data_IF_743070562775
#
_entry.id   IF_743070562775
#
_cell.length_a   1.000
_cell.length_b   1.000
_cell.length_c   1.000
_cell.angle_alpha   90.00
_cell.angle_beta   90.00
_cell.angle_gamma   90.00
#
_symmetry.space_group_name_H-M   'P 1'
#
loop_
_entity.id
_entity.type
_entity.pdbx_description
1 polymer ?
#
# COMPACT_ATOMS: atom_id res chain seq x y z
N UNK A 1 -5.32 -32.45 11.07
CA UNK A 1 -4.08 -31.96 11.45
C UNK A 1 -4.71 -30.48 11.74
N UNK A 2 -4.63 -29.82 10.41
CA UNK A 2 -4.98 -28.49 9.76
C UNK A 2 -6.06 -28.09 9.85
N UNK A 3 -7.01 -28.30 9.97
CA UNK A 3 -8.53 -27.83 9.96
C UNK A 3 -8.87 -27.04 11.41
N UNK A 4 -8.37 -27.83 12.16
CA UNK A 4 -8.95 -27.61 13.93
C UNK A 4 -7.72 -26.40 14.76
N UNK A 5 -6.64 -26.27 13.48
CA UNK A 5 -5.76 -24.81 14.22
C UNK A 5 -5.97 -23.62 13.48
N UNK A 6 -6.80 -23.69 11.86
CA UNK A 6 -7.17 -22.69 11.29
C UNK A 6 -8.81 -22.26 12.11
N UNK A 7 -9.38 -23.39 12.18
CA UNK A 7 -10.46 -22.53 12.96
C UNK A 7 -10.04 -22.06 14.60
N UNK A 8 -9.04 -22.83 15.36
CA UNK A 8 -8.70 -22.56 17.17
C UNK A 8 -8.24 -21.08 16.84
N UNK A 9 -6.92 -20.26 15.61
CA UNK A 9 -6.93 -19.08 15.23
C UNK A 9 -8.00 -18.22 15.12
N UNK A 10 -8.74 -18.57 13.95
CA UNK A 10 -10.11 -17.80 13.56
C UNK A 10 -10.99 -17.50 14.96
N UNK A 11 -11.10 -18.46 15.90
CA UNK A 11 -12.11 -18.53 16.92
C UNK A 11 -11.25 -18.00 18.06
N UNK A 12 -9.67 -17.71 18.38
CA UNK A 12 -9.21 -17.08 19.13
C UNK A 12 -9.56 -15.03 18.88
N UNK A 13 -9.46 -15.15 17.46
CA UNK A 13 -9.34 -13.90 17.28
C UNK A 13 -11.59 -13.14 17.49
N UNK A 14 -12.03 -14.41 17.12
CA UNK A 14 -13.44 -14.13 17.28
C UNK A 14 -13.76 -14.26 18.90
N UNK A 15 -12.88 -14.87 19.84
CA UNK A 15 -13.16 -14.92 20.79
C UNK A 15 -13.17 -14.04 21.58
N UNK A 16 -11.76 -13.41 21.56
CA UNK A 16 -11.68 -11.83 21.80
C UNK A 16 -12.04 -10.94 21.66
N UNK A 17 -13.33 -11.03 20.13
CA UNK A 17 -14.25 -9.94 20.23
C UNK A 17 -15.55 -10.49 21.38
N UNK A 18 -15.95 -11.89 21.34
CA UNK A 18 -16.72 -12.25 22.05
C UNK A 18 -17.05 -11.84 23.65
N UNK A 19 -15.42 -11.99 24.26
CA UNK A 19 -15.63 -11.61 25.61
C UNK A 19 -15.33 -10.09 25.61
N UNK A 20 -15.66 -9.30 25.14
CA UNK A 20 -16.27 -8.01 25.12
C UNK A 20 -17.79 -7.61 24.60
N UNK A 21 -18.39 -8.61 24.80
CA UNK A 21 -20.04 -8.19 24.59
C UNK A 21 -20.60 -7.40 24.91
N UNK A 22 -20.38 -7.59 26.66
CA UNK A 22 -20.95 -6.85 27.79
C UNK A 22 -20.23 -5.27 27.86
N UNK A 23 -19.42 -5.48 27.75
CA UNK A 23 -17.79 -4.22 27.46
C UNK A 23 -18.51 -3.31 26.32
N UNK A 24 -18.53 -4.03 24.64
CA UNK A 24 -18.90 -3.79 23.57
C UNK A 24 -20.37 -2.68 23.75
N UNK A 25 -21.27 -2.93 24.36
CA UNK A 25 -22.43 -2.77 24.83
C UNK A 25 -22.60 -1.49 25.69
N UNK A 26 -21.85 -1.61 26.59
CA UNK A 26 -21.35 -0.15 27.45
C UNK A 26 -20.58 0.79 26.92
N UNK A 27 -19.78 0.46 25.70
CA UNK A 27 -19.21 1.79 24.85
C UNK A 27 -19.97 1.74 24.00
N UNK A 28 -20.98 1.13 23.50
CA UNK A 28 -21.91 1.22 22.68
C UNK A 28 -22.93 2.66 23.04
N UNK A 29 -23.52 2.22 24.47
CA UNK A 29 -23.92 2.89 25.24
C UNK A 29 -23.31 4.22 25.82
N UNK A 30 -22.00 4.22 25.73
CA UNK A 30 -21.40 5.44 26.37
C UNK A 30 -20.79 6.25 25.31
N UNK A 31 -21.17 5.56 23.90
CA UNK A 31 -20.84 6.80 22.59
C UNK A 31 -22.20 7.26 22.33
N UNK A 32 -22.99 6.62 22.33
CA UNK A 32 -24.12 6.87 22.67
C UNK A 32 -24.77 8.22 23.30
N UNK A 33 -24.33 8.39 24.77
CA UNK A 33 -24.37 9.61 25.52
C UNK A 33 -23.23 10.74 25.03
N UNK A 34 -21.81 10.12 24.76
CA UNK A 34 -20.99 11.02 24.44
C UNK A 34 -21.82 11.45 22.92
N UNK A 35 -22.41 11.31 22.07
CA UNK A 35 -22.91 11.51 20.94
C UNK A 35 -23.95 12.10 21.26
N UNK A 36 -24.61 12.05 21.98
CA UNK A 36 -25.71 13.42 22.82
C UNK A 36 -25.38 14.61 23.83
N UNK A 37 -24.49 13.86 24.43
CA UNK A 37 -23.49 15.55 25.06
C UNK A 37 -22.39 16.13 24.23
N UNK A 38 -22.20 15.56 23.24
CA UNK A 38 -21.58 16.40 21.77
C UNK A 38 -22.46 17.31 21.06
N UNK A 39 -23.68 17.34 21.44
CA UNK A 39 -24.95 17.86 20.32
C UNK A 39 -25.47 19.80 21.42
N UNK A 40 -24.27 19.20 22.34
CA UNK A 40 -24.81 20.68 23.93
C UNK A 40 -23.50 21.65 23.63
N UNK A 41 -22.24 20.87 22.94
CA UNK A 41 -21.20 21.96 23.28
C UNK A 41 -21.54 23.69 21.93
N UNK A 42 -21.00 24.68 22.88
CA UNK A 42 -20.82 25.67 21.73
C UNK A 42 -20.63 25.58 20.06
N UNK A 43 -21.74 25.60 19.37
CA UNK A 43 -21.40 25.74 18.11
C UNK A 43 -20.09 26.75 17.68
N UNK A 44 -19.09 26.36 16.75
CA UNK A 44 -18.58 26.65 16.50
C UNK A 44 -18.64 27.74 15.15
N UNK A 45 -17.92 28.58 14.97
CA UNK A 45 -18.56 29.96 14.41
C UNK A 45 -18.93 28.86 12.84
N UNK A 46 -19.86 29.61 11.94
CA UNK A 46 -20.40 29.15 10.92
C UNK A 46 -19.73 28.89 9.93
N UNK A 47 -18.31 29.83 9.61
CA UNK A 47 -17.03 29.45 8.87
C UNK A 47 -16.39 28.44 9.29
N UNK A 48 -16.25 28.42 10.59
CA UNK A 48 -15.24 27.37 10.92
C UNK A 48 -15.68 26.15 10.85
N UNK A 49 -17.14 25.75 10.88
CA UNK A 49 -17.56 24.70 10.79
C UNK A 49 -17.96 24.16 9.25
N UNK A 50 -18.22 25.21 8.35
CA UNK A 50 -18.53 24.66 7.37
C UNK A 50 -16.52 24.68 6.62
N UNK A 51 -15.34 24.76 7.19
CA UNK A 51 -14.39 24.58 6.44
C UNK A 51 -14.19 22.63 7.21
N UNK A 52 -14.74 22.98 8.15
CA UNK A 52 -14.32 21.40 8.95
C UNK A 52 -15.03 20.69 8.19
N UNK A 53 -16.54 20.54 7.63
CA UNK A 53 -16.84 19.93 6.71
C UNK A 53 -16.71 19.40 5.31
N UNK A 54 -16.35 20.48 5.26
CA UNK A 54 -15.06 20.45 3.86
C UNK A 54 -14.13 19.65 3.81
N UNK A 55 -13.20 20.01 4.58
CA UNK A 55 -11.95 19.47 5.22
C UNK A 55 -12.59 17.81 5.38
N UNK A 56 -13.47 17.39 6.06
CA UNK A 56 -13.69 16.01 6.52
C UNK A 56 -14.34 15.63 4.77
N UNK A 57 -15.41 15.81 4.23
CA UNK A 57 -15.74 15.76 2.77
C UNK A 57 -14.55 15.17 2.46
N UNK A 58 -13.63 16.04 2.30
CA UNK A 58 -12.35 15.66 0.85
C UNK A 58 -11.51 14.63 1.50
N UNK A 59 -11.19 14.64 2.56
CA UNK A 59 -10.37 13.55 3.25
C UNK A 59 -10.84 12.00 3.58
N UNK A 60 -12.26 12.16 3.12
CA UNK A 60 -13.11 10.66 2.92
C UNK A 60 -13.35 10.49 1.64
N UNK A 61 -13.97 11.38 0.95
CA UNK A 61 -13.28 11.52 -0.48
C UNK A 61 -12.19 10.57 -1.45
N UNK A 62 -11.28 11.33 -1.01
CA UNK A 62 -9.61 10.76 -0.47
C UNK A 62 -9.73 9.21 -0.31
N UNK A 63 -10.09 8.99 0.94
CA UNK A 63 -10.24 7.64 1.12
C UNK A 63 -11.03 6.44 0.22
N UNK A 64 -12.16 6.94 -0.35
CA UNK A 64 -12.72 6.44 -0.91
C UNK A 64 -12.07 6.31 -2.81
N UNK A 65 -11.38 7.11 -2.96
CA UNK A 65 -10.19 6.74 -3.85
C UNK A 65 -9.30 6.24 -3.50
N UNK A 66 -8.58 5.99 -2.82
CA UNK A 66 -7.98 5.09 -2.33
C UNK A 66 -8.62 3.65 -1.78
N UNK A 67 -9.44 3.48 -1.66
CA UNK A 67 -10.26 2.18 -1.63
C UNK A 67 -10.71 2.14 -2.83
N UNK A 68 -11.08 2.23 -4.24
CA UNK A 68 -11.10 2.35 -5.73
C UNK A 68 -9.67 1.75 -6.05
N UNK A 69 -8.52 2.28 -5.65
CA UNK A 69 -7.05 1.66 -5.99
C UNK A 69 -7.05 -0.03 -6.04
N UNK A 70 -7.92 -0.58 -4.61
CA UNK A 70 -7.84 -1.92 -4.38
C UNK A 70 -8.05 -2.34 -5.38
N UNK A 71 -9.09 -2.27 -6.27
CA UNK A 71 -9.86 -2.41 -8.00
C UNK A 71 -9.13 -2.60 -8.67
N UNK A 72 -8.13 -1.14 -8.85
CA UNK A 72 -6.95 -1.22 -9.73
C UNK A 72 -6.15 -2.37 -9.78
N UNK A 73 -5.42 -2.61 -8.26
CA UNK A 73 -4.59 -3.68 -8.50
C UNK A 73 -4.79 -5.12 -8.29
N UNK A 74 -6.67 -5.17 -7.98
CA UNK A 74 -6.94 -6.39 -8.96
C UNK A 74 -7.16 -6.30 -10.22
N UNK A 75 -7.18 -5.67 -10.77
CA UNK A 75 -6.71 -5.65 -12.57
C UNK A 75 -5.46 -5.52 -12.91
N UNK A 76 -4.83 -4.75 -12.05
CA UNK A 76 -3.19 -4.97 -12.99
C UNK A 76 -2.69 -6.40 -12.42
N UNK A 77 -2.83 -6.78 -11.41
CA UNK A 77 -1.91 -8.34 -10.77
C UNK A 77 -2.94 -9.14 -11.92
N UNK A 78 -4.71 -8.94 -12.22
CA UNK A 78 -4.79 -10.44 -12.80
C UNK A 78 -4.31 -10.11 -14.29
N UNK A 79 -4.23 -8.81 -14.63
CA UNK A 79 -3.96 -8.61 -16.23
C UNK A 79 -2.76 -9.84 -16.46
N UNK A 80 -1.67 -8.93 -15.44
CA UNK A 80 -0.29 -9.66 -15.59
C UNK A 80 -0.28 -11.40 -15.07
N UNK A 81 -0.71 -11.44 -14.80
CA UNK A 81 -0.70 -12.96 -14.38
C UNK A 81 -0.94 -14.16 -15.26
N UNK A 82 -0.79 -15.47 -15.35
CA UNK A 82 -1.96 -16.58 -16.03
C UNK A 82 -3.04 -16.33 -15.39
N UNK A 83 -4.03 -16.19 -16.68
CA UNK A 83 -5.62 -16.73 -16.47
C UNK A 83 -5.76 -18.04 -15.88
N UNK A 84 -5.12 -19.20 -15.71
CA UNK A 84 -5.60 -19.87 -14.15
C UNK A 84 -5.54 -19.67 -13.03
N UNK A 85 -5.27 -18.49 -12.70
CA UNK A 85 -4.45 -17.70 -11.42
C UNK A 85 -5.52 -16.63 -11.11
N UNK A 86 -6.40 -16.52 -11.89
CA UNK A 86 -7.40 -14.98 -12.03
C UNK A 86 -8.11 -14.86 -10.55
N UNK A 87 -9.09 -16.12 -10.31
CA UNK A 87 -9.73 -16.09 -9.25
C UNK A 87 -8.98 -16.18 -8.18
N UNK A 88 -7.88 -16.68 -7.84
CA UNK A 88 -7.07 -16.18 -6.63
C UNK A 88 -6.96 -15.11 -6.61
N UNK A 89 -6.43 -14.22 -7.75
CA UNK A 89 -5.80 -13.03 -7.38
C UNK A 89 -6.75 -12.05 -6.98
N UNK A 90 -8.34 -12.18 -7.41
CA UNK A 90 -9.03 -11.33 -7.26
C UNK A 90 -9.72 -11.15 -5.81
N UNK A 91 -9.67 -12.71 -5.33
CA UNK A 91 -10.13 -13.30 -4.04
C UNK A 91 -9.06 -12.59 -3.12
N UNK A 92 -7.78 -12.94 -3.26
CA UNK A 92 -6.72 -11.74 -2.15
C UNK A 92 -7.01 -10.64 -2.55
N UNK A 93 -7.26 -9.74 -3.59
CA UNK A 93 -7.09 -8.42 -3.72
C UNK A 93 -8.14 -8.21 -2.97
N UNK A 94 -9.51 -9.06 -3.04
CA UNK A 94 -10.71 -8.48 -2.18
C UNK A 94 -10.38 -9.18 -0.44
N UNK A 95 -9.80 -9.69 -0.17
CA UNK A 95 -9.63 -9.82 1.01
C UNK A 95 -8.55 -9.14 2.02
N UNK A 96 -7.52 -8.71 1.09
CA UNK A 96 -6.46 -7.90 1.54
C UNK A 96 -6.91 -6.08 1.95
N UNK A 97 -7.93 -5.44 1.64
CA UNK A 97 -8.18 -4.24 2.19
C UNK A 97 -9.41 -4.88 3.34
N UNK A 98 -9.96 -6.03 3.68
CA UNK A 98 -10.87 -6.42 4.65
C UNK A 98 -10.22 -6.93 5.68
N UNK A 99 -8.98 -7.20 5.69
CA UNK A 99 -8.42 -7.76 6.55
C UNK A 99 -7.64 -6.79 7.15
N UNK A 100 -6.73 -5.99 6.03
CA UNK A 100 -5.77 -4.98 6.56
C UNK A 100 -6.81 -4.17 7.37
N UNK A 101 -8.17 -3.75 6.73
CA UNK A 101 -8.79 -2.52 7.44
C UNK A 101 -9.00 -3.01 9.24
N UNK A 102 -9.42 -4.34 9.18
CA UNK A 102 -10.05 -4.83 10.46
C UNK A 102 -9.02 -5.25 11.40
N UNK A 103 -7.65 -5.45 10.82
CA UNK A 103 -6.15 -5.98 11.64
C UNK A 103 -5.89 -4.55 11.81
N UNK A 104 -6.12 -3.57 11.27
CA UNK A 104 -5.48 -2.02 11.37
C UNK A 104 -6.12 -1.27 12.42
N UNK A 105 -7.86 -1.53 12.30
CA UNK A 105 -8.79 -1.36 13.54
C UNK A 105 -8.16 -1.91 14.93
N UNK A 106 -7.89 -3.05 15.05
CA UNK A 106 -7.21 -3.82 15.87
C UNK A 106 -6.43 -3.59 16.74
N UNK A 107 -5.92 -2.61 16.28
CA UNK A 107 -3.87 -1.58 16.94
C UNK A 107 -3.22 -1.48 16.20
N UNK A 108 -3.32 -1.52 15.05
CA UNK A 108 -2.60 -1.00 14.08
C UNK A 108 -2.65 0.88 14.01
N UNK A 109 -3.63 1.10 14.45
CA UNK A 109 -3.84 2.54 14.34
C UNK A 109 -3.58 3.05 15.69
N UNK A 110 -3.59 2.75 16.85
CA UNK A 110 -3.17 3.15 17.98
C UNK A 110 -1.49 2.68 18.57
N UNK A 111 -1.08 1.89 16.85
CA UNK A 111 0.42 1.98 17.50
C UNK A 111 1.02 2.92 16.37
N UNK A 112 0.07 3.50 15.34
CA UNK A 112 0.51 4.15 14.22
C UNK A 112 0.28 5.81 14.92
N UNK A 113 -0.33 6.21 15.99
CA UNK A 113 -1.11 7.65 16.30
C UNK A 113 -1.03 6.96 17.52
N UNK A 114 0.08 6.67 18.75
CA UNK A 114 0.18 6.74 19.90
C UNK A 114 -0.09 7.92 20.65
N UNK A 115 -0.38 9.12 19.70
CA UNK A 115 -0.39 10.24 21.07
C UNK A 115 0.56 10.71 21.70
N UNK A 116 0.58 10.88 23.63
CA UNK A 116 1.21 10.78 24.19
C UNK A 116 2.10 9.01 24.78
N UNK A 117 1.11 8.37 24.43
CA UNK A 117 1.23 7.06 24.79
C UNK A 117 2.61 6.35 24.12
N UNK A 118 3.90 7.14 23.93
CA UNK A 118 5.15 6.41 23.87
C UNK A 118 5.46 5.48 24.38
N UNK A 119 6.26 4.23 24.61
CA UNK A 119 6.95 3.54 25.41
C UNK A 119 7.89 3.32 25.26
N UNK A 120 8.97 3.90 24.03
CA UNK A 120 10.32 4.00 23.80
C UNK A 120 10.67 4.65 22.59
N UNK A 121 10.82 6.36 23.56
CA UNK A 121 11.84 7.49 23.24
C UNK A 121 11.42 7.70 21.40
N UNK A 122 10.20 7.72 21.37
CA UNK A 122 9.46 7.95 19.86
C UNK A 122 9.57 6.64 18.95
N UNK A 123 10.11 5.89 19.04
CA UNK A 123 10.38 4.68 18.27
C UNK A 123 9.45 3.67 18.51
N UNK A 124 8.55 3.44 19.48
CA UNK A 124 7.45 2.86 19.95
C UNK A 124 6.79 3.33 20.72
N UNK A 125 5.56 3.26 20.28
CA UNK A 125 4.28 3.94 21.09
C UNK A 125 2.91 2.65 21.13
N UNK A 126 2.06 2.90 22.12
CA UNK A 126 0.48 2.18 21.92
C UNK A 126 -0.49 2.82 22.37
N UNK A 127 -1.36 3.30 21.77
CA UNK A 127 -2.69 4.07 22.49
C UNK A 127 -3.66 2.88 22.85
N UNK A 128 -3.49 1.47 23.08
CA UNK A 128 -4.45 0.76 23.17
C UNK A 128 -4.71 -0.08 21.99
N UNK A 129 -5.77 -1.18 22.54
CA UNK A 129 -6.72 -2.03 21.47
C UNK A 129 -8.12 -1.14 20.58
N UNK A 130 -8.26 -1.26 20.00
CA UNK A 130 -9.61 -0.95 19.16
C UNK A 130 -9.47 0.64 18.60
N UNK A 131 -10.43 0.99 18.49
CA UNK A 131 -10.66 2.61 18.15
C UNK A 131 -11.58 3.13 19.42
N UNK A 132 -10.41 3.96 19.85
CA UNK A 132 -11.19 4.92 21.24
C UNK A 132 -11.03 6.04 20.35
N UNK A 133 -12.08 6.89 20.66
CA UNK A 133 -12.29 8.24 20.36
C UNK A 133 -11.56 8.74 21.82
N UNK A 134 -10.91 9.21 21.31
CA UNK A 134 -10.31 10.71 21.98
C UNK A 134 -10.71 11.43 23.29
N UNK A 135 -10.46 11.62 24.40
CA UNK A 135 -12.16 12.36 25.41
C UNK A 135 -11.28 13.87 24.81
N UNK A 136 -12.86 14.55 24.62
CA UNK A 136 -12.72 15.79 24.07
C UNK A 136 -13.95 16.42 23.13
N UNK A 137 -13.53 17.36 22.63
CA UNK A 137 -14.67 17.75 21.42
C UNK A 137 -14.17 17.10 20.52
N UNK A 138 -14.91 16.29 19.45
CA UNK A 138 -14.57 15.87 18.08
C UNK A 138 -14.27 16.74 17.17
N UNK A 139 -14.36 18.05 17.43
CA UNK A 139 -14.10 18.67 16.20
C UNK A 139 -12.36 19.72 16.52
N UNK A 140 -12.16 18.69 17.83
CA UNK A 140 -10.82 19.78 18.50
C UNK A 140 -9.60 18.14 18.14
N UNK A 141 -9.96 17.46 17.21
CA UNK A 141 -9.09 16.56 16.88
C UNK A 141 -8.42 16.92 15.64
N UNK A 142 -7.03 16.65 15.49
CA UNK A 142 -5.87 16.89 14.66
C UNK A 142 -6.22 19.12 14.53
N UNK A 143 -6.63 19.08 15.80
CA UNK A 143 -6.57 21.19 15.54
C UNK A 143 -7.74 21.66 15.14
N UNK A 144 -8.86 20.57 15.13
CA UNK A 144 -10.35 21.08 14.01
C UNK A 144 -10.36 20.85 12.58
N UNK A 145 -9.29 20.18 12.20
CA UNK A 145 -8.93 20.10 10.60
C UNK A 145 -10.20 18.57 10.23
N UNK A 146 -10.02 17.55 10.80
CA UNK A 146 -10.86 16.78 10.47
C UNK A 146 -11.04 15.56 12.20
N UNK A 147 -12.60 14.34 12.02
CA UNK A 147 -12.78 14.20 12.99
C UNK A 147 -11.85 12.30 12.97
N UNK A 148 -11.68 12.10 14.05
CA UNK A 148 -10.70 11.12 14.59
C UNK A 148 -11.39 9.69 13.58
N UNK A 149 -12.49 9.53 12.78
CA UNK A 149 -13.30 8.56 12.33
C UNK A 149 -12.63 8.94 10.62
N UNK A 150 -12.78 10.06 10.14
CA UNK A 150 -11.87 10.42 8.99
C UNK A 150 -11.31 9.92 8.73
N UNK A 151 -9.76 10.38 9.68
CA UNK A 151 -8.47 9.71 9.97
C UNK A 151 -8.53 8.55 10.25
N UNK A 152 -8.74 7.70 11.02
CA UNK A 152 -9.21 6.16 10.71
C UNK A 152 -9.30 5.78 9.25
N UNK A 153 -10.32 5.78 8.77
CA UNK A 153 -10.90 5.28 7.14
C UNK A 153 -9.74 5.71 6.07
N UNK A 154 -9.26 7.05 6.43
CA UNK A 154 -8.43 7.41 5.25
C UNK A 154 -6.92 6.56 5.43
N UNK A 155 -6.72 6.50 6.81
CA UNK A 155 -5.25 5.62 7.03
C UNK A 155 -5.30 4.29 7.06
N UNK A 156 -6.38 3.85 7.29
CA UNK A 156 -6.65 2.26 6.64
C UNK A 156 -6.87 1.87 5.71
N UNK A 157 -6.82 2.79 4.65
CA UNK A 157 -7.00 2.65 2.81
C UNK A 157 -5.15 2.71 2.91
N UNK A 158 -4.58 3.24 3.25
CA UNK A 158 -3.22 3.57 3.17
C UNK A 158 -2.24 2.32 3.48
N UNK A 159 -2.88 1.38 4.70
CA UNK A 159 -2.17 0.40 5.11
C UNK A 159 -2.58 -0.68 4.56
N UNK A 160 -3.64 -1.21 4.08
CA UNK A 160 -4.14 -1.84 2.98
C UNK A 160 -3.41 -1.77 1.93
N UNK A 161 -3.26 -0.73 1.71
CA UNK A 161 -2.37 -0.64 0.12
C UNK A 161 -0.99 -1.14 0.47
N UNK A 162 -0.75 -0.97 0.90
CA UNK A 162 1.09 -1.70 1.48
C UNK A 162 1.26 -2.81 1.51
N UNK A 163 0.08 -3.54 2.07
CA UNK A 163 -0.01 -5.00 2.05
C UNK A 163 -0.21 -5.81 0.72
N UNK A 164 -0.76 -4.70 -0.19
CA UNK A 164 -1.74 -5.38 -1.72
C UNK A 164 -0.70 -5.39 -2.76
N UNK A 165 0.75 -4.71 -2.32
CA UNK A 165 1.78 -4.32 -2.91
C UNK A 165 2.50 -5.68 -3.11
N UNK A 166 2.60 -6.24 -1.90
CA UNK A 166 3.15 -7.67 -1.66
C UNK A 166 2.36 -8.75 -2.45
N UNK A 167 1.03 -8.67 -2.79
CA UNK A 167 0.10 -9.39 -3.12
C UNK A 167 0.83 -10.07 -4.58
N UNK A 168 1.12 -8.94 -5.36
CA UNK A 168 1.08 -8.90 -7.03
C UNK A 168 2.36 -9.85 -7.15
N UNK A 169 3.56 -9.16 -6.08
CA UNK A 169 4.87 -10.13 -6.16
C UNK A 169 4.99 -11.23 -5.67
N UNK A 170 4.00 -12.25 -4.85
CA UNK A 170 3.75 -12.82 -4.48
C UNK A 170 2.67 -14.47 -5.43
N UNK A 171 2.36 -13.66 -6.60
CA UNK A 171 1.43 -14.07 -7.26
C UNK A 171 1.44 -15.40 -8.13
N UNK A 172 0.39 -16.27 -8.06
CA UNK A 172 0.46 -17.38 -8.72
C UNK A 172 1.22 -18.63 -8.55
N UNK A 173 2.03 -18.20 -7.15
CA UNK A 173 2.88 -19.48 -6.10
C UNK A 173 2.51 -19.14 -4.25
N UNK A 174 2.07 -18.14 -3.79
CA UNK A 174 1.52 -18.23 -2.88
C UNK A 174 0.92 -18.84 -2.22
N UNK A 175 1.00 -19.01 -1.28
CA UNK A 175 -0.62 -20.45 0.02
C UNK A 175 -1.20 -19.04 -0.20
N UNK A 176 -2.58 -18.79 -0.57
CA UNK A 176 -3.56 -18.15 0.47
C UNK A 176 -3.63 -18.08 1.67
N UNK A 177 -3.92 -18.55 2.45
CA UNK A 177 -3.66 -18.74 3.61
C UNK A 177 -2.01 -18.11 4.38
N UNK A 178 -1.39 -18.23 4.07
CA UNK A 178 -0.42 -17.86 4.84
C UNK A 178 -0.02 -16.17 4.15
N UNK A 179 -1.04 -15.54 2.71
CA UNK A 179 -0.49 -15.00 2.88
C UNK A 179 -1.49 -13.74 3.04
N UNK A 180 -2.95 -14.16 3.81
CA UNK A 180 -3.57 -13.45 4.72
C UNK A 180 -3.35 -13.47 6.17
N UNK A 181 -2.78 -14.40 6.42
CA UNK A 181 -1.62 -14.68 7.93
C UNK A 181 -0.47 -13.24 8.09
N UNK A 182 0.22 -13.47 6.71
CA UNK A 182 1.28 -11.91 6.40
C UNK A 182 0.61 -10.80 6.86
N UNK A 183 -0.88 -10.90 5.65
CA UNK A 183 -1.21 -9.51 5.73
C UNK A 183 -2.18 -9.19 7.10
N UNK A 184 -2.21 -10.15 7.49
CA UNK A 184 -3.01 -9.38 9.17
C UNK A 184 -2.21 -8.83 9.92
N UNK A 185 -0.66 -9.83 10.46
CA UNK A 185 -0.11 -9.30 11.05
C UNK A 185 1.00 -7.91 10.54
N UNK A 186 1.23 -7.66 9.48
CA UNK A 186 2.26 -6.99 8.75
C UNK A 186 1.50 -5.50 8.75
N UNK A 187 0.04 -5.48 8.80
CA UNK A 187 -0.68 -4.27 8.71
C UNK A 187 -1.29 -3.82 10.52
N UNK A 188 -1.49 -4.59 10.77
CA UNK A 188 -1.47 -4.71 12.13
C UNK A 188 -0.09 -4.39 12.77
N UNK A 189 1.07 -4.80 12.46
CA UNK A 189 2.13 -4.34 13.90
C UNK A 189 3.54 -3.55 12.87
N UNK A 190 3.84 -4.24 11.58
CA UNK A 190 5.00 -3.81 11.40
C UNK A 190 4.78 -2.53 10.40
N UNK A 191 3.77 -2.01 9.44
CA UNK A 191 3.96 -0.80 8.80
C UNK A 191 3.00 0.17 9.80
N UNK A 192 2.44 0.31 10.93
CA UNK A 192 2.09 1.35 12.07
C UNK A 192 2.94 1.57 12.48
N UNK A 193 4.31 0.82 12.98
CA UNK A 193 5.54 1.29 13.98
C UNK A 193 6.14 1.64 13.15
N UNK A 194 6.54 1.43 11.77
CA UNK A 194 7.12 2.27 11.10
C UNK A 194 6.72 3.51 10.15
N UNK A 195 5.12 3.87 10.03
CA UNK A 195 4.13 4.87 10.05
C UNK A 195 4.46 6.01 11.08
N UNK A 196 4.38 5.49 12.37
CA UNK A 196 4.47 6.24 13.60
C UNK A 196 5.88 6.79 13.81
N UNK A 197 7.23 6.41 12.88
CA UNK A 197 8.22 7.29 13.20
C UNK A 197 7.81 8.78 12.15
N UNK A 198 7.23 8.32 11.13
CA UNK A 198 7.01 9.81 11.06
C UNK A 198 5.79 10.59 11.25
N UNK A 199 4.68 9.83 10.29
CA UNK A 199 3.65 10.42 10.56
C UNK A 199 2.39 10.78 11.71
N UNK A 200 3.09 9.48 12.71
CA UNK A 200 2.63 9.79 13.97
C UNK A 200 3.47 10.01 14.99
N UNK A 201 4.51 11.05 14.79
CA UNK A 201 4.73 12.46 15.36
C UNK A 201 6.38 11.56 16.43
N UNK A 202 7.01 10.72 15.19
CA UNK A 202 8.12 10.23 16.32
C UNK A 202 9.04 10.42 15.79
N UNK A 203 10.34 9.35 15.95
CA UNK A 203 12.21 10.06 16.00
C UNK A 203 12.25 10.42 14.52
N UNK A 204 11.58 10.15 13.17
CA UNK A 204 11.70 10.63 11.81
C UNK A 204 11.46 11.85 11.33
N UNK A 205 9.78 12.19 12.47
CA UNK A 205 9.24 13.74 12.49
C UNK A 205 9.98 14.18 13.03
N UNK A 206 10.91 14.09 14.24
CA UNK A 206 11.87 15.14 14.83
C UNK A 206 13.30 15.46 14.15
N UNK A 207 13.45 14.55 13.31
CA UNK A 207 14.13 14.95 12.27
C UNK A 207 13.94 15.43 10.67
N UNK A 208 12.91 15.89 10.81
CA UNK A 208 12.46 16.68 9.44
C UNK A 208 12.16 15.33 8.54
N UNK A 209 11.86 14.26 8.57
CA UNK A 209 12.24 13.57 7.45
C UNK A 209 10.70 13.92 6.80
N UNK A 210 10.89 13.91 5.61
CA UNK A 210 9.26 14.15 4.59
C UNK A 210 8.85 13.31 3.84
N UNK A 211 7.83 12.58 4.08
CA UNK A 211 6.87 11.65 3.22
C UNK A 211 5.57 11.92 3.14
N UNK A 212 5.36 12.52 1.96
CA UNK A 212 4.06 13.55 2.02
C UNK A 212 2.56 12.44 2.43
N UNK A 213 2.88 11.71 1.29
CA UNK A 213 1.80 10.54 0.75
C UNK A 213 2.31 9.33 1.07
N UNK A 214 3.43 8.94 1.39
CA UNK A 214 3.44 7.38 1.40
C UNK A 214 5.00 6.75 0.37
N UNK A 215 5.71 7.85 -0.56
CA UNK A 215 6.73 6.92 -1.43
C UNK A 215 7.92 5.79 -0.14
N UNK A 216 7.78 6.08 1.20
CA UNK A 216 8.77 5.14 2.21
C UNK A 216 7.21 4.33 2.93
N UNK A 217 6.69 5.35 3.69
CA UNK A 217 5.64 4.59 4.54
C UNK A 217 5.02 3.78 3.54
N UNK A 218 4.54 3.57 2.61
CA UNK A 218 3.55 2.66 1.76
C UNK A 218 4.40 1.86 0.62
N UNK A 219 4.73 2.53 0.15
CA UNK A 219 5.19 2.48 -1.06
C UNK A 219 6.40 1.35 -1.34
N UNK A 220 7.47 1.97 -0.51
CA UNK A 220 8.80 1.49 -0.10
C UNK A 220 8.95 0.48 0.95
N UNK A 221 7.81 0.71 1.95
CA UNK A 221 7.44 -0.21 3.05
C UNK A 221 6.97 -1.82 2.25
N UNK A 222 5.79 -1.49 1.06
CA UNK A 222 5.37 -2.99 0.85
C UNK A 222 6.30 -3.37 -0.12
N UNK A 223 7.01 -2.80 -0.62
CA UNK A 223 8.34 -3.31 -2.01
C UNK A 223 8.95 -4.22 -1.27
N UNK A 224 9.85 -3.75 0.18
CA UNK A 224 10.54 -4.42 0.82
C UNK A 224 9.91 -5.85 1.33
N UNK A 225 8.61 -5.85 1.85
CA UNK A 225 8.02 -6.75 2.01
C UNK A 225 7.87 -7.61 1.14
N UNK A 226 7.57 -6.90 -0.11
CA UNK A 226 7.29 -8.01 -1.28
C UNK A 226 8.71 -8.53 -1.89
N UNK A 227 9.95 -7.89 -1.56
CA UNK A 227 11.20 -8.27 -1.74
C UNK A 227 11.59 -9.74 -0.81
N UNK A 228 11.32 -9.23 0.24
CA UNK A 228 11.30 -10.71 1.19
C UNK A 228 10.40 -12.18 0.90
N UNK A 229 9.45 -11.63 0.52
CA UNK A 229 8.19 -12.62 -0.15
C UNK A 229 8.39 -13.27 -1.27
N UNK A 230 9.66 -12.32 -2.25
CA UNK A 230 10.03 -13.57 -3.69
C UNK A 230 11.25 -13.92 -3.46
N UNK A 231 12.24 -13.16 -2.31
CA UNK A 231 13.37 -14.38 -1.97
C UNK A 231 12.67 -15.76 -1.11
N UNK A 232 12.19 -15.58 -0.32
CA UNK A 232 11.96 -16.98 0.21
C UNK A 232 10.57 -18.31 -0.23
N UNK A 233 9.74 -17.32 -1.14
CA UNK A 233 8.94 -18.23 -2.04
C UNK A 233 10.13 -19.28 -3.27
N UNK A 234 10.97 -18.00 -4.13
CA UNK A 234 11.91 -18.01 -4.95
C UNK A 234 10.58 -18.33 -6.27
N UNK A 235 11.24 -18.58 -7.36
CA UNK A 235 10.83 -17.83 -8.75
C UNK A 235 9.23 -18.85 -9.11
N UNK A 236 8.50 -18.92 -10.07
CA UNK A 236 7.70 -20.08 -11.10
C UNK A 236 8.57 -20.90 -11.58
N UNK A 237 7.68 -21.63 -11.82
CA UNK A 237 8.01 -22.91 -12.47
C UNK A 237 8.02 -22.11 -14.15
N UNK A 238 9.34 -22.76 -14.38
CA UNK A 238 9.42 -22.49 -15.86
C UNK A 238 9.90 -20.66 -16.00
N UNK A 239 10.10 -20.16 -14.99
CA UNK A 239 10.61 -18.59 -15.06
C UNK A 239 11.93 -18.88 -15.60
N UNK A 240 12.72 -19.37 -15.23
CA UNK A 240 14.10 -19.43 -15.33
C UNK A 240 14.76 -21.37 -15.86
N UNK A 241 14.95 -21.55 -17.21
CA UNK A 241 15.29 -22.42 -17.71
C UNK A 241 17.05 -22.36 -18.05
N UNK A 242 17.61 -23.23 -17.87
CA UNK A 242 19.17 -23.76 -17.77
C UNK A 242 19.96 -21.85 -18.05
N UNK A 243 19.69 -21.17 -17.09
CA UNK A 243 20.05 -20.08 -16.32
C UNK A 243 19.74 -18.73 -17.31
N UNK A 244 18.89 -18.47 -18.06
CA UNK A 244 18.10 -18.14 -19.16
C UNK A 244 16.75 -17.60 -18.70
N UNK A 245 16.13 -16.47 -18.40
CA UNK A 245 15.20 -15.51 -18.08
C UNK A 245 14.02 -15.89 -19.62
N UNK A 246 12.89 -16.77 -19.00
CA UNK A 246 11.32 -17.39 -20.06
C UNK A 246 11.27 -16.45 -19.69
N UNK A 247 10.68 -15.41 -20.35
CA UNK A 247 9.26 -14.91 -20.01
C UNK A 247 7.90 -15.44 -20.06
N UNK A 248 7.47 -14.92 -18.79
CA UNK A 248 5.73 -15.55 -18.53
C UNK A 248 4.52 -14.22 -18.73
N UNK A 249 4.21 -14.35 -19.52
CA UNK A 249 3.34 -13.19 -20.31
C UNK A 249 2.33 -13.04 -19.21
N UNK A 250 1.60 -11.63 -18.95
CA UNK A 250 0.36 -11.67 -18.42
C UNK A 250 -0.93 -11.96 -19.81
N UNK A 251 -2.22 -12.58 -19.38
CA UNK A 251 -2.81 -12.89 -20.02
C UNK A 251 -4.18 -12.11 -20.77
N UNK A 252 -3.90 -10.62 -20.28
CA UNK A 252 -5.37 -9.83 -20.38
C UNK A 252 -4.14 -8.24 -20.12
N UNK A 253 -4.18 -7.59 -21.04
CA UNK A 253 -3.53 -6.36 -21.33
C UNK A 253 -3.93 -5.20 -21.12
N UNK A 254 -5.17 -5.17 -21.88
CA UNK A 254 -6.80 -4.58 -21.82
C UNK A 254 -7.14 -4.54 -20.34
N UNK A 255 -7.00 -5.51 -19.50
CA UNK A 255 -7.11 -5.18 -18.15
C UNK A 255 -6.61 -4.52 -17.04
N UNK A 256 -4.67 -5.28 -17.46
CA UNK A 256 -3.77 -4.20 -17.10
C UNK A 256 -3.89 -2.50 -17.37
N UNK A 257 -4.31 -2.08 -18.16
CA UNK A 257 -4.39 -0.93 -18.91
C UNK A 257 -5.77 -0.06 -18.13
N UNK A 258 -6.78 -0.57 -18.05
CA UNK A 258 -7.90 -0.36 -17.06
C UNK A 258 -7.07 -0.03 -15.60
N UNK A 259 -6.48 -1.55 -14.76
CA UNK A 259 -6.23 -1.23 -13.67
C UNK A 259 -5.36 0.18 -13.31
N UNK A 260 -5.01 0.62 -14.25
CA UNK A 260 -3.49 1.28 -14.50
C UNK A 260 -4.53 2.87 -14.00
N UNK A 261 -5.44 2.92 -15.22
CA UNK A 261 -6.03 4.05 -15.09
C UNK A 261 -7.35 4.22 -13.62
N UNK A 262 -7.43 3.12 -13.18
CA UNK A 262 -8.29 3.19 -11.80
C UNK A 262 -6.78 3.51 -10.64
N UNK A 263 -5.99 3.37 -10.73
CA UNK A 263 -5.12 3.53 -9.86
C UNK A 263 -4.56 4.86 -9.78
N UNK A 264 -4.36 5.39 -11.17
CA UNK A 264 -4.20 6.66 -11.35
C UNK A 264 -5.30 8.12 -11.05
N UNK A 265 -6.57 7.29 -11.36
CA UNK A 265 -7.33 8.35 -10.64
C UNK A 265 -7.86 7.87 -9.27
N UNK A 266 -7.54 7.05 -8.52
CA UNK A 266 -6.97 6.52 -7.03
C UNK A 266 -6.34 7.70 -6.34
N UNK A 267 -4.79 8.04 -7.56
CA UNK A 267 -3.97 8.83 -6.90
C UNK A 267 -4.26 10.23 -6.63
N UNK A 268 -5.18 10.52 -7.37
CA UNK A 268 -5.48 12.02 -6.79
C UNK A 268 -6.04 12.13 -5.17
N UNK A 269 -6.75 10.98 -5.16
CA UNK A 269 -7.41 10.76 -3.48
C UNK A 269 -5.76 10.62 -2.90
N UNK A 270 -5.17 9.78 -3.14
CA UNK A 270 -4.01 9.52 -2.21
C UNK A 270 -3.32 10.54 -1.95
N UNK A 271 -2.60 11.27 -3.26
CA UNK A 271 -1.96 12.44 -2.96
C UNK A 271 -2.46 13.39 -2.49
N UNK A 272 -3.77 13.74 -3.20
CA UNK A 272 -4.09 15.17 -2.41
C UNK A 272 -5.09 15.09 -1.15
N UNK A 273 -5.66 13.95 -0.84
CA UNK A 273 -6.41 14.06 0.21
C UNK A 273 -5.22 13.66 1.64
N UNK A 274 -4.05 13.92 0.84
CA UNK A 274 -2.73 13.75 2.19
C UNK A 274 -2.18 15.22 2.58
N UNK A 275 -3.13 15.71 1.99
CA UNK A 275 -3.05 17.65 2.23
C UNK A 275 -3.86 17.34 3.64
N UNK A 276 -4.26 16.54 4.12
CA UNK A 276 -5.62 16.33 5.12
C UNK A 276 -6.08 17.53 5.66
N UNK A 277 -6.50 18.16 4.67
CA UNK A 277 -7.54 19.73 4.30
C UNK A 277 -7.97 20.07 3.05
N UNK A 278 -8.57 21.08 2.82
CA UNK A 278 -9.44 20.80 1.25
C UNK A 278 -8.62 22.19 1.01
N UNK A 279 -7.33 22.95 1.81
CA UNK A 279 -6.36 24.27 1.06
C UNK A 279 -6.55 24.10 -0.64
N UNK A 280 -7.09 24.95 -1.13
CA UNK A 280 -7.53 25.46 -2.84
C UNK A 280 -6.12 25.37 -3.08
N UNK A 281 -4.90 25.93 -2.69
CA UNK A 281 -3.69 26.12 -3.09
C UNK A 281 -2.66 25.10 -3.10
N UNK A 282 -2.99 24.14 -1.71
CA UNK A 282 -1.84 23.30 -2.00
C UNK A 282 -2.44 22.22 -2.53
N UNK A 283 -3.85 21.51 -2.31
CA UNK A 283 -4.52 20.42 -2.79
C UNK A 283 -4.38 20.58 -4.50
N UNK A 284 -4.54 21.70 -5.08
CA UNK A 284 -4.28 22.20 -6.64
C UNK A 284 -3.11 21.56 -7.29
N UNK A 285 -2.06 22.04 -5.90
CA UNK A 285 -0.96 21.62 -6.83
C UNK A 285 -0.38 20.27 -6.68
N UNK A 286 -0.96 19.79 -5.88
CA UNK A 286 -0.09 18.09 -5.58
C UNK A 286 -0.88 17.56 -6.42
N UNK A 287 -2.31 17.78 -6.90
CA UNK A 287 -2.83 17.00 -7.90
C UNK A 287 -2.40 17.27 -9.17
N UNK A 288 -1.66 18.48 -9.60
CA UNK A 288 -0.71 19.14 -10.84
C UNK A 288 0.46 18.26 -10.67
N UNK A 289 1.06 18.12 -9.96
CA UNK A 289 2.19 17.79 -9.86
C UNK A 289 2.07 15.58 -9.82
N UNK A 290 1.12 15.17 -9.06
CA UNK A 290 0.98 14.01 -9.58
C UNK A 290 0.64 13.80 -10.54
N UNK A 291 -0.09 14.03 -11.67
CA UNK A 291 -0.61 14.34 -13.13
C UNK A 291 0.74 14.21 -13.91
N UNK A 292 1.74 15.49 -13.26
CA UNK A 292 2.82 15.49 -14.23
C UNK A 292 3.52 14.32 -14.25
N UNK A 293 4.44 14.13 -12.73
CA UNK A 293 5.40 13.28 -12.85
C UNK A 293 4.56 11.96 -13.06
N UNK A 294 3.74 11.62 -13.21
CA UNK A 294 3.17 10.57 -14.12
C UNK A 294 2.66 10.25 -15.43
N UNK A 295 2.38 11.72 -15.72
CA UNK A 295 2.52 11.81 -17.37
C UNK A 295 4.21 11.86 -18.14
N UNK A 296 5.37 12.19 -17.24
CA UNK A 296 6.40 12.40 -17.92
C UNK A 296 7.12 10.86 -17.67
N UNK A 297 6.94 9.89 -16.59
CA UNK A 297 7.49 8.69 -16.30
C UNK A 297 6.42 7.98 -17.45
N UNK A 298 5.51 7.57 -18.04
CA UNK A 298 4.26 7.10 -19.08
C UNK A 298 5.96 7.31 -20.51
N UNK A 299 5.84 9.03 -20.70
CA UNK A 299 6.63 9.12 -21.66
C UNK A 299 8.08 8.48 -21.84
N UNK A 300 8.84 8.86 -20.59
CA UNK A 300 9.80 8.30 -20.53
C UNK A 300 10.30 7.07 -20.44
N UNK A 301 9.35 6.29 -19.87
CA UNK A 301 9.44 4.68 -19.93
C UNK A 301 8.95 4.01 -21.08
N UNK A 302 8.21 4.51 -21.51
CA UNK A 302 8.03 4.38 -23.16
C UNK A 302 8.94 4.05 -24.29
N UNK A 303 10.09 5.42 -24.26
CA UNK A 303 11.23 5.93 -24.89
C UNK A 303 12.39 4.80 -23.92
N UNK A 304 12.22 4.33 -22.73
CA UNK A 304 13.41 3.20 -22.39
C UNK A 304 12.87 2.19 -23.04
N UNK A 305 11.89 1.73 -22.51
CA UNK A 305 11.23 0.19 -23.52
C UNK A 305 11.86 0.00 -24.63
N UNK A 306 11.77 1.18 -25.61
CA UNK A 306 12.12 1.00 -26.77
C UNK A 306 13.47 0.84 -27.26
N UNK A 307 14.28 1.87 -26.27
CA UNK A 307 15.95 1.62 -26.41
C UNK A 307 16.45 0.06 -26.18
N UNK A 308 15.68 -0.22 -24.53
CA UNK A 308 16.38 -1.67 -23.89
C UNK A 308 15.86 -2.71 -24.90
N UNK A 309 14.61 -2.85 -25.57
CA UNK A 309 14.00 -3.99 -25.36
C UNK A 309 13.82 -3.99 -27.01
N UNK A 310 14.23 -2.78 -27.87
CA UNK A 310 13.91 -2.74 -29.14
C UNK A 310 12.83 -2.49 -30.12
N UNK A 311 11.61 -2.39 -28.76
CA UNK A 311 10.23 -2.24 -29.50
C UNK A 311 9.75 -1.33 -27.88
N UNK A 312 8.38 -0.09 -28.62
CA UNK A 312 7.69 0.18 -26.92
C UNK A 312 7.11 -1.21 -26.32
N UNK A 313 7.15 -1.60 -25.38
CA UNK A 313 6.33 -2.39 -24.39
C UNK A 313 5.13 -1.35 -23.37
N UNK A 314 4.00 -2.28 -23.38
CA UNK A 314 2.68 -1.45 -22.76
C UNK A 314 3.03 -1.64 -21.69
N UNK A 315 3.15 -3.05 -21.28
CA UNK A 315 3.83 -3.49 -19.53
C UNK A 315 4.68 -2.27 -18.78
N UNK A 316 5.70 -2.33 -19.66
CA UNK A 316 6.92 -1.36 -18.58
C UNK A 316 6.11 0.21 -18.96
N UNK A 317 5.19 0.61 -20.07
CA UNK A 317 4.72 1.69 -19.71
C UNK A 317 3.61 2.04 -19.04
N UNK A 318 2.74 0.90 -18.67
CA UNK A 318 2.17 0.86 -17.65
C UNK A 318 2.77 0.95 -16.27
N UNK A 319 3.82 0.43 -15.86
CA UNK A 319 4.22 0.66 -14.41
C UNK A 319 5.43 1.66 -14.65
N UNK A 320 6.30 2.53 -15.83
CA UNK A 320 6.02 3.59 -16.07
C UNK A 320 5.10 4.60 -15.48
N UNK A 321 4.03 4.44 -15.66
CA UNK A 321 3.06 5.32 -14.91
C UNK A 321 2.97 5.18 -13.29
N UNK A 322 2.91 4.25 -13.27
CA UNK A 322 2.90 3.33 -11.61
C UNK A 322 4.14 4.42 -10.49
N UNK A 323 5.34 4.04 -11.78
CA UNK A 323 6.69 4.56 -10.99
C UNK A 323 6.97 5.90 -10.84
N UNK A 324 6.07 6.63 -11.99
CA UNK A 324 5.72 8.30 -11.82
C UNK A 324 5.14 8.71 -10.48
N UNK A 325 3.87 8.24 -10.79
CA UNK A 325 3.07 8.53 -9.13
C UNK A 325 3.71 8.12 -7.91
N UNK A 326 4.27 6.89 -7.95
CA UNK A 326 5.02 6.23 -6.62
C UNK A 326 6.49 7.66 -6.47
N UNK A 327 6.96 7.86 -7.25
CA UNK A 327 8.18 8.56 -7.48
C UNK A 327 7.70 9.80 -7.10
N UNK A 328 6.53 10.53 -7.25
CA UNK A 328 6.39 12.17 -6.61
C UNK A 328 5.50 12.11 -5.42
N UNK A 329 5.13 11.08 -4.76
CA UNK A 329 4.13 11.17 -3.77
C UNK A 329 4.50 11.37 -2.53
N UNK A 330 6.15 11.17 -2.25
CA UNK A 330 6.96 11.73 -0.88
C UNK A 330 6.64 13.14 -0.75
N UNK A 331 6.47 13.82 -2.40
CA UNK A 331 7.53 15.68 -2.42
C UNK A 331 6.49 16.02 -3.25
N UNK A 332 5.23 15.76 -3.59
CA UNK A 332 3.72 16.27 -4.13
C UNK A 332 3.59 17.85 -3.97
N UNK A 333 3.94 17.74 -2.35
CA UNK A 333 3.30 19.46 -1.88
C UNK A 333 4.48 19.99 -1.63
N UNK A 334 5.48 19.93 -1.81
CA UNK A 334 7.33 20.56 -1.53
C UNK A 334 7.86 20.78 -2.84
N UNK A 335 7.25 19.87 -3.96
CA UNK A 335 8.60 20.42 -5.27
C UNK A 335 7.72 21.31 -6.07
N UNK A 336 8.53 22.33 -6.95
CA UNK A 336 8.17 22.99 -8.09
C UNK A 336 7.50 21.83 -8.89
N UNK A 337 6.63 22.48 -9.96
CA UNK A 337 5.72 21.61 -11.09
C UNK A 337 6.92 21.26 -12.15
N UNK A 338 8.20 22.25 -12.20
CA UNK A 338 9.67 21.58 -13.04
C UNK A 338 10.18 20.74 -12.33
N UNK A 339 10.21 20.53 -11.65
CA UNK A 339 11.03 19.14 -10.27
C UNK A 339 9.85 18.23 -10.29
N UNK A 340 8.80 18.31 -10.95
CA UNK A 340 8.35 17.28 -10.51
C UNK A 340 8.07 16.78 -12.19
N UNK A 341 8.35 17.31 -12.73
CA UNK A 341 8.18 16.76 -14.78
C UNK A 341 9.97 15.69 -14.39
N UNK A 342 10.71 16.40 -14.23
CA UNK A 342 12.10 15.89 -13.90
C UNK A 342 11.92 14.31 -12.91
N UNK A 343 11.80 14.69 -11.41
CA UNK A 343 10.93 13.06 -10.72
C UNK A 343 10.68 12.27 -11.13
N UNK A 344 9.08 12.48 -12.51
CA UNK A 344 8.96 11.61 -13.05
C UNK A 344 9.66 10.97 -14.33
N UNK A 345 10.47 12.10 -15.03
CA UNK A 345 11.35 11.80 -16.38
C UNK A 345 12.29 10.64 -15.60
N UNK A 346 12.89 10.70 -14.27
CA UNK A 346 13.59 9.50 -14.18
C UNK A 346 12.96 8.58 -13.39
N UNK A 347 11.95 8.29 -12.98
CA UNK A 347 11.16 7.63 -12.50
C UNK A 347 10.73 6.35 -13.40
N UNK A 348 10.64 7.20 -14.43
CA UNK A 348 10.13 6.14 -15.73
C UNK A 348 11.28 5.68 -16.30
N UNK A 349 12.39 6.41 -16.82
CA UNK A 349 13.23 5.50 -16.75
C UNK A 349 14.43 4.60 -15.89
N UNK A 350 13.94 4.88 -14.59
CA UNK A 350 14.81 3.48 -13.43
C UNK A 350 13.68 1.94 -13.87
N UNK A 351 12.15 2.57 -14.18
CA UNK A 351 11.58 1.32 -14.24
C UNK A 351 12.33 0.51 -14.95
N UNK A 352 12.15 0.45 -16.32
CA UNK A 352 12.55 -0.67 -17.12
C UNK A 352 13.80 -1.27 -16.78
N UNK A 353 14.95 -0.57 -16.67
CA UNK A 353 16.48 -1.64 -16.20
C UNK A 353 16.05 -2.29 -15.10
N UNK A 354 15.22 -1.57 -14.06
CA UNK A 354 14.93 -2.12 -12.56
C UNK A 354 14.04 -3.94 -12.37
N UNK A 355 12.90 -3.60 -13.59
CA UNK A 355 12.27 -5.18 -14.02
C UNK A 355 13.51 -6.13 -14.63
N UNK A 356 14.22 -5.53 -15.46
CA UNK A 356 15.63 -6.33 -15.90
C UNK A 356 16.68 -6.61 -14.89
N UNK A 357 16.84 -5.78 -14.11
CA UNK A 357 17.96 -6.01 -13.31
C UNK A 357 17.41 -7.15 -11.75
N UNK A 358 15.95 -6.88 -11.80
CA UNK A 358 15.28 -8.16 -10.82
C UNK A 358 15.92 -9.39 -11.48
N UNK A 359 15.16 -9.16 -12.58
CA UNK A 359 14.72 -10.76 -13.72
C UNK A 359 16.06 -11.06 -13.74
N UNK A 360 17.55 -10.39 -13.99
CA UNK A 360 19.00 -11.42 -13.78
C UNK A 360 19.35 -11.92 -12.69
N UNK A 361 18.83 -11.00 -11.40
CA UNK A 361 18.83 -12.00 -10.21
C UNK A 361 18.23 -12.78 -9.76
N UNK A 362 17.41 -13.84 -10.42
CA UNK A 362 16.19 -14.34 -10.60
C UNK A 362 15.33 -14.05 -9.42
N UNK A 363 15.03 -12.70 -9.06
CA UNK A 363 14.09 -12.54 -8.06
C UNK A 363 12.58 -12.47 -8.95
N UNK A 364 11.72 -13.30 -9.35
CA UNK A 364 10.75 -13.29 -10.33
C UNK A 364 9.19 -12.35 -9.10
N UNK A 365 9.20 -11.53 -10.34
CA UNK A 365 8.13 -10.56 -9.97
C UNK A 365 7.19 -10.01 -11.06
N UNK A 366 6.08 -11.15 -10.90
CA UNK A 366 4.82 -11.07 -12.20
C UNK A 366 4.35 -9.74 -12.02
N UNK A 367 4.31 -8.78 -11.56
CA UNK A 367 3.42 -7.33 -11.63
C UNK A 367 4.55 -6.26 -11.77
N UNK A 368 5.89 -6.23 -11.47
CA UNK A 368 6.93 -5.22 -10.98
C UNK A 368 6.73 -4.64 -10.63
N UNK A 369 6.43 -5.17 -9.01
CA UNK A 369 5.80 -4.46 -7.77
C UNK A 369 7.23 -3.68 -7.04
N UNK A 370 8.60 -4.39 -7.10
CA UNK A 370 10.02 -4.55 -6.78
C UNK A 370 10.49 -3.09 -7.32
N UNK A 371 9.92 -2.87 -8.58
CA UNK A 371 10.76 -1.88 -9.48
C UNK A 371 10.15 -0.54 -9.50
N UNK A 372 8.10 -0.76 -9.06
CA UNK A 372 7.50 0.16 -9.12
C UNK A 372 7.98 1.04 -7.83
N UNK A 373 7.15 -0.27 -6.66
CA UNK A 373 7.02 0.42 -5.47
C UNK A 373 8.48 0.46 -4.43
N UNK A 374 9.45 -0.35 -4.50
CA UNK A 374 10.83 -0.51 -3.77
C UNK A 374 11.72 0.15 -4.33
N UNK A 375 12.01 0.35 -5.66
CA UNK A 375 12.73 0.77 -5.92
C UNK A 375 12.50 2.63 -6.04
N UNK A 376 11.03 3.01 -6.93
CA UNK A 376 10.42 4.33 -6.93
C UNK A 376 10.17 4.66 -5.95
N UNK A 377 9.89 4.13 -4.98
CA UNK A 377 9.81 4.39 -3.46
C UNK A 377 11.07 4.85 -2.52
N UNK A 378 11.88 4.26 -3.24
CA UNK A 378 13.12 5.06 -2.59
C UNK A 378 13.53 6.18 -3.22
N UNK A 379 13.46 6.00 -4.45
CA UNK A 379 13.62 7.22 -5.35
C UNK A 379 12.99 8.51 -5.46
N UNK A 380 11.67 8.54 -4.42
CA UNK A 380 10.38 9.35 -4.50
C UNK A 380 10.97 9.97 -3.48
N UNK A 381 11.21 9.30 -2.31
CA UNK A 381 12.10 9.93 -1.34
C UNK A 381 13.33 10.89 -1.08
N UNK A 382 14.50 10.25 -1.83
CA UNK A 382 15.70 10.68 -2.06
C UNK A 382 15.49 12.09 -2.72
N UNK A 383 14.14 12.30 -4.16
CA UNK A 383 14.18 12.97 -4.75
C UNK A 383 13.20 14.69 -4.00
N UNK A 384 13.08 14.08 -2.73
CA UNK A 384 12.68 15.33 -1.98
C UNK A 384 13.60 15.85 -0.99
N UNK A 385 14.61 15.10 -0.77
CA UNK A 385 16.06 15.46 -0.59
C UNK A 385 16.85 16.50 -1.45
N UNK A 386 16.87 16.23 -2.62
CA UNK A 386 17.53 16.74 -3.45
C UNK A 386 16.48 18.22 -4.26
N UNK A 387 15.16 18.16 -4.75
CA UNK A 387 14.10 18.76 -5.20
C UNK A 387 13.16 20.16 -4.50
N UNK A 388 12.83 19.46 -2.87
CA UNK A 388 12.00 20.07 -1.82
C UNK A 388 12.24 22.02 -1.79
N UNK A 389 11.36 22.85 -2.13
CA UNK A 389 11.41 23.88 -1.97
C UNK A 389 11.98 24.35 -0.41
N UNK A 390 11.63 23.04 0.66
CA UNK A 390 11.49 23.04 2.09
C UNK A 390 13.03 22.73 2.55
N UNK A 391 14.15 23.82 3.28
CA UNK A 391 15.23 23.53 3.23
C UNK A 391 15.87 22.69 4.58
N UNK A 392 14.32 21.81 5.30
CA UNK A 392 14.95 21.19 6.21
C UNK A 392 14.71 19.92 5.96
N UNK A 393 13.97 19.75 4.74
CA UNK A 393 13.99 18.72 4.51
C UNK A 393 15.24 17.69 3.50
N UNK A 394 16.49 17.83 3.97
CA UNK A 394 17.80 17.32 3.72
C UNK A 394 18.05 15.86 3.14
N UNK A 395 18.55 16.08 1.97
CA UNK A 395 19.01 14.79 1.69
C UNK A 395 19.66 13.65 2.56
N UNK A 396 20.32 14.12 3.45
CA UNK A 396 20.74 13.02 4.32
C UNK A 396 19.70 12.50 5.27
N UNK A 397 18.80 13.32 5.54
CA UNK A 397 17.58 13.15 6.24
C UNK A 397 17.06 11.63 5.80
N UNK A 398 16.50 12.21 4.79
CA UNK A 398 15.34 11.27 3.57
C UNK A 398 16.55 10.11 3.39
N UNK A 399 17.81 10.03 3.09
CA UNK A 399 18.40 8.93 2.97
C UNK A 399 18.57 8.23 3.99
N UNK A 400 18.32 8.64 5.62
CA UNK A 400 18.50 7.81 6.61
C UNK A 400 17.11 7.45 6.95
N UNK A 401 15.92 7.79 6.72
CA UNK A 401 14.78 7.29 6.66
C UNK A 401 14.33 6.24 5.74
N UNK A 402 14.49 6.56 4.41
CA UNK A 402 14.35 5.42 3.56
C UNK A 402 14.91 4.10 3.79
N UNK A 403 16.46 4.48 4.34
CA UNK A 403 17.52 3.22 4.74
C UNK A 403 16.95 2.41 5.99
N UNK A 404 16.67 2.91 7.13
CA UNK A 404 16.25 2.37 8.27
C UNK A 404 14.73 1.77 8.14
N UNK A 405 13.42 2.69 7.65
CA UNK A 405 12.62 1.81 7.24
C UNK A 405 12.61 0.85 6.25
N UNK A 406 13.44 0.67 5.57
CA UNK A 406 13.87 -0.25 4.85
C UNK A 406 14.47 -1.52 4.93
N UNK A 407 15.13 -1.23 6.01
CA UNK A 407 15.77 -2.06 6.64
C UNK A 407 14.72 -3.07 7.78
N UNK A 408 14.01 -2.36 8.47
CA UNK A 408 13.10 -2.96 9.60
C UNK A 408 12.21 -3.52 8.90
N UNK A 409 11.74 -2.39 7.66
CA UNK A 409 10.46 -3.29 6.86
C UNK A 409 10.99 -4.98 6.00
N UNK A 410 12.08 -5.11 5.61
CA UNK A 410 12.68 -6.36 4.87
C UNK A 410 13.12 -7.14 5.92
N UNK A 411 13.31 -6.97 7.21
CA UNK A 411 14.03 -7.70 8.34
C UNK A 411 13.06 -8.97 8.76
N UNK A 412 11.68 -7.84 9.11
CA UNK A 412 10.67 -8.04 9.76
C UNK A 412 9.64 -8.92 9.22
N UNK A 413 9.51 -8.49 7.78
CA UNK A 413 8.76 -9.42 6.84
C UNK A 413 9.66 -10.63 6.42
N UNK A 414 10.45 -10.38 6.21
CA UNK A 414 11.30 -11.91 6.31
C UNK A 414 11.18 -12.70 7.31
N UNK A 415 11.31 -12.35 8.41
CA UNK A 415 11.46 -12.80 9.64
C UNK A 415 9.33 -13.76 9.80
N UNK A 416 8.65 -12.79 9.02
CA UNK A 416 7.35 -12.82 9.17
C UNK A 416 6.92 -14.25 8.19
N UNK A 417 7.48 -14.16 7.06
CA UNK A 417 7.61 -15.15 5.48
C UNK A 417 8.40 -16.35 6.30
N UNK A 418 9.21 -16.12 6.72
CA UNK A 418 9.85 -17.38 7.30
C UNK A 418 9.58 -17.81 8.04
N UNK A 419 8.49 -18.27 9.16
CA UNK A 419 8.19 -18.61 10.39
C UNK A 419 7.19 -19.19 9.56
N UNK A 420 5.80 -18.57 8.83
CA UNK A 420 4.89 -19.01 7.97
C UNK A 420 5.50 -20.24 7.31
N UNK A 421 6.60 -20.14 6.32
CA UNK A 421 7.45 -21.23 5.58
C UNK A 421 7.91 -22.27 6.60
N UNK A 422 7.92 -21.82 7.72
CA UNK A 422 8.66 -23.15 8.61
C UNK A 422 7.18 -23.87 9.58
N UNK A 423 6.31 -22.95 9.54
CA UNK A 423 4.58 -23.63 10.34
C UNK A 423 4.06 -24.07 9.19
N UNK A 424 3.59 -23.40 8.43
CA UNK A 424 2.54 -23.60 7.58
C UNK A 424 2.94 -23.83 6.12
N UNK A 425 4.19 -23.74 5.57
CA UNK A 425 4.49 -23.49 4.11
C UNK A 425 3.72 -22.18 3.37
N UNK A 426 4.59 -21.71 2.73
CA UNK A 426 4.03 -20.23 2.50
C UNK A 426 4.03 -20.42 0.69
N UNK A 427 4.74 -21.71 0.00
CA UNK A 427 4.66 -21.94 -1.17
C UNK A 427 3.58 -23.65 -1.96
N UNK A 428 2.69 -23.27 -2.45
CA UNK A 428 1.84 -24.62 -3.09
C UNK A 428 2.60 -25.58 -3.40
N UNK A 429 2.24 -26.56 -3.64
CA UNK A 429 3.00 -27.68 -4.50
C UNK A 429 3.15 -27.61 -5.98
N UNK A 430 4.28 -28.23 -6.36
CA UNK A 430 4.55 -28.16 -7.79
C UNK A 430 2.79 -28.51 -8.55
N UNK A 431 2.47 -29.35 -8.47
CA UNK A 431 1.21 -29.79 -8.96
C UNK A 431 0.36 -28.97 -8.94
N UNK A 432 -0.04 -28.18 -7.97
CA UNK A 432 -1.15 -26.72 -7.73
C UNK A 432 -1.02 -25.64 -8.93
N UNK A 433 0.51 -25.27 -9.19
CA UNK A 433 1.01 -24.16 -9.29
C UNK A 433 1.04 -24.64 -10.94
N UNK A 434 1.21 -25.71 -11.31
CA UNK A 434 1.34 -26.38 -12.82
C UNK A 434 -0.11 -26.20 -13.40
N UNK A 435 -1.31 -27.03 -12.37
CA UNK A 435 -3.04 -27.14 -12.94
C UNK A 435 -2.86 -25.61 -12.71
N UNK A 436 -2.70 -24.46 -11.83
CA UNK A 436 -2.98 -23.54 -11.25
C UNK A 436 -4.19 -23.36 -10.26
N UNK A 437 -4.12 -21.93 -9.39
CA UNK A 437 -4.57 -21.85 -8.15
C UNK A 437 -6.11 -21.54 -8.09
N UNK A 438 -6.67 -20.91 -9.18
CA UNK A 438 -8.16 -21.30 -9.61
C UNK A 438 -9.32 -22.23 -8.94
N UNK A 439 -7.94 -23.25 -9.52
CA UNK A 439 -9.05 -24.81 -9.39
C UNK A 439 -8.41 -25.25 -8.39
N UNK A 440 -7.18 -24.72 -8.03
CA UNK A 440 -6.73 -25.91 -6.23
C UNK A 440 -7.09 -25.34 -5.05
N UNK A 441 -7.08 -23.82 -5.52
CA UNK A 441 -7.61 -23.36 -3.85
C UNK A 441 -9.49 -22.70 -3.60
N UNK A 442 -10.22 -22.37 -4.85
CA UNK A 442 -11.05 -21.81 -5.11
C UNK A 442 -12.12 -22.67 -6.06
N UNK A 443 -12.04 -24.00 -6.09
CA UNK A 443 -12.62 -24.80 -7.25
C UNK A 443 -13.45 -24.58 -8.29
N UNK A 444 -13.00 -23.45 -9.46
CA UNK A 444 -13.51 -22.99 -10.09
C UNK A 444 -12.44 -21.96 -10.66
N UNK A 445 -12.57 -22.11 -11.87
CA UNK A 445 -12.10 -21.37 -13.17
C UNK A 445 -13.00 -19.74 -13.70
N UNK A 446 -12.25 -18.54 -13.46
CA UNK A 446 -12.45 -17.26 -13.85
C UNK A 446 -13.10 -17.27 -15.40
N UNK A 447 -12.36 -18.16 -16.18
CA UNK A 447 -13.18 -17.69 -17.49
C UNK A 447 -13.82 -18.98 -17.53
N UNK A 448 -14.38 -20.18 -17.59
CA UNK A 448 -15.25 -21.45 -17.80
C UNK A 448 -15.55 -21.00 -19.29
N UNK A 449 -15.39 -22.26 -19.69
CA UNK A 449 -15.74 -22.24 -21.67
C UNK A 449 -15.04 -21.08 -22.35
N UNK A 450 -14.58 -20.38 -21.63
CA UNK A 450 -13.03 -19.15 -22.61
C UNK A 450 -12.30 -20.16 -24.07
N UNK A 451 -12.44 -20.22 -24.80
CA UNK A 451 -11.35 -20.64 -25.32
C UNK A 451 -10.37 -19.32 -26.00
N UNK A 452 -9.13 -19.60 -25.19
CA UNK A 452 -7.89 -18.50 -26.01
C UNK A 452 -7.13 -19.18 -26.86
N UNK A 453 -7.89 -18.62 -27.95
CA UNK A 453 -7.59 -18.77 -29.44
C UNK A 453 -5.54 -18.28 -29.75
N UNK A 454 -5.02 -19.12 -29.07
CA UNK A 454 -3.23 -18.56 -29.61
C UNK A 454 -3.23 -18.61 -31.18
N UNK A 455 -3.06 -16.98 -31.50
CA UNK A 455 -2.57 -17.09 -32.89
C UNK A 455 -1.13 -17.51 -32.51
N UNK A 456 -1.03 -18.55 -33.73
CA UNK A 456 0.43 -18.77 -33.73
C UNK A 456 1.06 -17.90 -34.85
#
# INVERSE_FOLDING_TARGET
MNKMMTAALMSLVFVGMCAGAEEAAEAVAEVTVAAEAVQEAAAPSTADYAMFAVNNLWVMAGGMLVFLMHLGFACVESGLARAKNCNNILFKNTMTPAIGFLSYAVCGFALMYPGVNWIWNNWLGFAGFGLHLPAGDPIAYHNGEFTYWTDFFFQGMFAATAATIVSGAVAERVKLSSYLIFTAIYVSVVYPIVGSWGWGGGWLDALHFHDFAGSTFVHSVGGWAALSGVILLGPRIGKYVDGKVMPIMGHNMPLVTIGVFLLWLGWFGFNGASALNADPGKVSLVLVNTMIAASAAVVSSMVTSKVMLHHPDLSMTMNGCLAGLVGITAGADCVSVGSAVIIGLIAGIIVVPAVVFFDRLHLDDPVGALSVHLVNGVWGTLAVGIFSVVPEYTFKVQLLGAAVVGAVSFVSSFAIFFALKKITGIRVSEEEELRGLDLCEHGGEAYPGFQFFVNM
#
